data_IF_228564077944
#
_entry.id   IF_228564077944
#
_cell.length_a   1.000
_cell.length_b   1.000
_cell.length_c   1.000
_cell.angle_alpha   90.00
_cell.angle_beta   90.00
_cell.angle_gamma   90.00
#
_symmetry.space_group_name_H-M   'P 1'
#
loop_
_entity.id
_entity.type
_entity.pdbx_description
1 polymer ?
#
# COMPACT_ATOMS: atom_id res chain seq x y z
N UNK A 1 0.42 -22.29 -3.13
CA UNK A 1 -1.19 -22.06 -3.30
C UNK A 1 -1.57 -21.69 -4.20
N UNK A 2 -3.22 -21.79 -4.54
CA UNK A 2 -4.04 -21.82 -5.75
C UNK A 2 -5.08 -21.29 -5.48
N UNK A 3 -5.44 -20.07 -6.17
CA UNK A 3 -6.34 -18.89 -5.64
C UNK A 3 -7.71 -19.64 -6.56
N UNK A 4 -8.88 -19.86 -6.23
CA UNK A 4 -9.84 -19.86 -6.99
C UNK A 4 -11.17 -18.78 -6.84
N UNK A 5 -11.25 -18.33 -7.98
CA UNK A 5 -12.57 -16.98 -7.09
C UNK A 5 -13.45 -16.71 -8.41
N UNK A 6 -14.31 -16.15 -8.28
CA UNK A 6 -15.38 -16.00 -9.45
C UNK A 6 -14.90 -13.75 -10.10
N UNK A 7 -14.06 -13.15 -8.51
CA UNK A 7 -13.33 -11.86 -9.19
C UNK A 7 -12.68 -11.87 -10.01
N UNK A 8 -12.58 -11.75 -11.39
CA UNK A 8 -11.43 -11.59 -12.67
C UNK A 8 -10.52 -10.54 -13.00
N UNK A 9 -11.14 -9.72 -11.80
CA UNK A 9 -10.28 -8.53 -12.05
C UNK A 9 -8.24 -8.74 -12.21
N UNK A 10 -7.99 -8.03 -13.42
CA UNK A 10 -6.35 -8.26 -13.20
C UNK A 10 -5.65 -7.65 -11.64
N UNK A 11 -5.99 -6.97 -11.33
CA UNK A 11 -5.48 -6.47 -10.23
C UNK A 11 -5.51 -7.17 -9.03
N UNK A 12 -6.67 -8.08 -8.94
CA UNK A 12 -6.56 -8.86 -7.77
C UNK A 12 -5.89 -10.18 -8.19
N UNK A 13 -6.22 -10.89 -9.26
CA UNK A 13 -4.75 -11.71 -9.78
C UNK A 13 -3.38 -11.56 -9.65
N UNK A 14 -2.94 -10.12 -10.09
CA UNK A 14 -1.54 -9.84 -10.05
C UNK A 14 -1.14 -9.85 -8.27
N UNK A 15 -2.11 -8.73 -7.00
CA UNK A 15 -1.83 -8.95 -5.85
C UNK A 15 -2.00 -10.65 -5.23
N UNK A 16 -2.72 -11.24 -5.48
CA UNK A 16 -2.65 -12.86 -5.37
C UNK A 16 -1.62 -13.41 -5.39
N UNK A 17 -0.79 -12.98 -6.61
CA UNK A 17 0.16 -13.53 -7.32
C UNK A 17 1.67 -12.55 -6.66
N UNK A 18 1.81 -11.75 -6.01
CA UNK A 18 2.74 -11.00 -5.51
C UNK A 18 2.89 -11.73 -4.30
N UNK A 19 1.51 -12.35 -3.33
CA UNK A 19 1.31 -12.56 -2.26
C UNK A 19 2.26 -14.21 -2.00
N UNK A 20 2.54 -14.76 -3.26
CA UNK A 20 3.17 -16.06 -3.63
C UNK A 20 1.67 -17.29 -4.12
N UNK A 21 1.13 -16.69 -4.40
CA UNK A 21 0.35 -17.35 -5.16
C UNK A 21 0.74 -18.39 -6.53
N UNK A 22 0.98 -19.74 -6.35
CA UNK A 22 1.32 -20.60 -7.46
C UNK A 22 0.42 -20.85 -8.28
N UNK A 23 -1.53 -19.85 -8.22
CA UNK A 23 -1.77 -19.81 -9.53
C UNK A 23 -3.40 -19.27 -9.04
N UNK A 24 -3.82 -18.68 -9.85
CA UNK A 24 -5.24 -18.21 -10.56
C UNK A 24 -6.17 -18.78 -11.09
N UNK A 25 -7.24 -19.55 -10.46
CA UNK A 25 -8.15 -19.89 -11.11
C UNK A 25 -9.71 -19.25 -11.11
N UNK A 26 -10.28 -19.16 -12.68
CA UNK A 26 -11.38 -18.00 -12.72
C UNK A 26 -12.84 -19.31 -12.12
N UNK A 27 -13.41 -18.55 -11.53
CA UNK A 27 -14.61 -20.28 -10.79
C UNK A 27 -15.58 -20.38 -11.89
N UNK A 28 -15.66 -19.29 -12.83
CA UNK A 28 -16.37 -19.69 -14.26
C UNK A 28 -15.72 -20.38 -15.38
N UNK A 29 -14.02 -21.22 -14.80
CA UNK A 29 -13.82 -22.11 -15.37
C UNK A 29 -14.01 -23.59 -15.65
N UNK A 30 -14.16 -24.26 -16.62
CA UNK A 30 -14.49 -25.76 -17.09
C UNK A 30 -13.97 -26.19 -16.03
N UNK A 31 -14.29 -27.60 -15.35
CA UNK A 31 -13.70 -28.51 -14.90
C UNK A 31 -12.57 -29.28 -15.80
N UNK A 32 -12.14 -29.18 -16.96
CA UNK A 32 -11.00 -29.46 -17.64
C UNK A 32 -10.05 -28.49 -17.89
N UNK A 33 -10.30 -27.51 -17.18
CA UNK A 33 -9.20 -26.40 -16.96
C UNK A 33 -8.77 -26.23 -15.66
N UNK A 34 -9.62 -26.42 -14.77
CA UNK A 34 -9.34 -26.24 -13.35
C UNK A 34 -8.39 -27.71 -13.03
N UNK A 35 -8.61 -29.02 -13.87
CA UNK A 35 -7.75 -29.67 -13.95
C UNK A 35 -6.42 -29.60 -14.67
N UNK A 36 -6.27 -29.66 -15.50
CA UNK A 36 -4.72 -28.60 -15.94
C UNK A 36 -4.25 -28.02 -15.48
N UNK A 37 -4.75 -26.72 -14.72
CA UNK A 37 -4.16 -25.56 -14.00
C UNK A 37 -3.18 -26.46 -12.77
N UNK A 38 -4.32 -27.02 -12.59
CA UNK A 38 -3.67 -27.86 -10.80
C UNK A 38 -2.28 -28.60 -11.05
N UNK A 39 -2.56 -29.99 -12.43
CA UNK A 39 -1.59 -30.21 -12.83
C UNK A 39 -0.34 -29.29 -12.97
N UNK A 40 -0.50 -28.14 -13.78
CA UNK A 40 0.70 -27.57 -14.31
C UNK A 40 1.24 -26.67 -13.05
N UNK A 41 0.69 -26.61 -11.54
CA UNK A 41 1.21 -26.03 -10.20
C UNK A 41 2.10 -27.08 -9.82
N UNK A 42 1.10 -28.54 -10.01
CA UNK A 42 2.18 -29.49 -9.26
C UNK A 42 4.00 -29.37 -9.96
N UNK A 43 3.93 -29.03 -11.08
CA UNK A 43 5.17 -29.50 -12.01
C UNK A 43 6.15 -28.32 -12.05
N UNK A 44 5.07 -27.15 -10.96
CA UNK A 44 6.23 -26.42 -10.68
C UNK A 44 5.87 -24.89 -11.55
N UNK A 45 4.83 -24.62 -12.41
CA UNK A 45 4.54 -24.12 -12.95
C UNK A 45 3.41 -22.71 -12.75
N UNK A 46 3.29 -21.55 -12.84
CA UNK A 46 2.33 -20.86 -12.57
C UNK A 46 1.09 -20.71 -13.25
N UNK A 47 -0.16 -20.76 -12.94
CA UNK A 47 -1.39 -20.56 -13.61
C UNK A 47 -1.60 -19.64 -13.74
N UNK A 48 -2.03 -18.98 -14.37
CA UNK A 48 -2.96 -17.65 -15.11
C UNK A 48 -4.01 -17.69 -15.98
N UNK A 49 -5.29 -16.83 -15.66
CA UNK A 49 -6.34 -16.93 -16.32
C UNK A 49 -5.64 -16.84 -18.05
N UNK A 50 -6.09 -17.49 -19.12
CA UNK A 50 -6.11 -16.85 -20.74
C UNK A 50 -6.21 -15.43 -21.21
N UNK A 51 -7.61 -14.37 -19.97
CA UNK A 51 -7.66 -13.22 -20.05
C UNK A 51 -6.58 -12.30 -19.00
N UNK A 52 -5.81 -12.85 -18.09
CA UNK A 52 -4.45 -12.19 -18.01
C UNK A 52 -3.53 -12.02 -18.73
N UNK A 53 -3.62 -10.67 -19.43
CA UNK A 53 -2.61 -10.23 -20.09
C UNK A 53 -2.00 -9.18 -18.73
N UNK A 54 -0.98 -10.18 -18.15
CA UNK A 54 0.10 -9.43 -17.16
C UNK A 54 0.21 -8.24 -17.01
N UNK A 55 -0.48 -7.51 -15.94
CA UNK A 55 -0.27 -6.09 -15.31
C UNK A 55 0.74 -6.02 -15.42
N UNK A 56 1.39 -4.66 -15.80
CA UNK A 56 2.81 -4.67 -15.30
C UNK A 56 2.51 -4.01 -13.90
N UNK A 57 3.71 -3.71 -13.14
CA UNK A 57 3.46 -3.78 -11.47
C UNK A 57 2.90 -2.41 -11.71
N UNK A 58 1.88 -2.52 -10.76
CA UNK A 58 0.94 -0.98 -10.59
C UNK A 58 1.48 -0.67 -10.12
N UNK A 59 1.44 0.89 -10.68
CA UNK A 59 2.51 2.07 -10.34
C UNK A 59 2.07 2.53 -8.67
N UNK A 60 0.59 1.89 -8.55
CA UNK A 60 -0.25 2.18 -7.02
C UNK A 60 1.03 1.71 -6.20
N UNK A 61 1.33 0.35 -6.36
CA UNK A 61 1.83 -0.50 -5.40
C UNK A 61 3.88 0.10 -5.03
N UNK A 62 4.10 0.43 -6.23
CA UNK A 62 5.28 1.07 -6.27
C UNK A 62 5.38 2.03 -5.45
N UNK A 63 4.71 2.91 -6.29
CA UNK A 63 4.33 4.32 -5.41
C UNK A 63 3.94 4.18 -3.27
N UNK A 64 3.32 3.21 -3.67
CA UNK A 64 3.16 3.21 -1.97
C UNK A 64 4.26 2.45 -0.99
N UNK A 65 4.97 1.55 -1.63
CA UNK A 65 6.46 1.14 -1.21
C UNK A 65 7.52 2.19 -1.12
N UNK A 66 7.28 3.09 -2.16
CA UNK A 66 8.35 4.32 -1.74
C UNK A 66 7.55 5.03 -1.02
N UNK A 67 6.12 5.21 -0.94
CA UNK A 67 5.78 6.17 0.56
C UNK A 67 6.15 5.32 2.08
N UNK A 68 5.90 4.31 1.91
CA UNK A 68 6.39 3.55 3.14
C UNK A 68 8.07 3.55 3.25
N UNK A 69 8.51 3.24 2.31
CA UNK A 69 10.22 3.68 2.75
C UNK A 69 10.22 5.06 3.48
N UNK A 70 10.00 5.78 2.63
CA UNK A 70 10.41 7.61 3.07
C UNK A 70 9.60 7.68 4.03
N UNK A 71 8.58 7.19 4.34
CA UNK A 71 7.96 7.32 6.18
C UNK A 71 9.10 6.55 6.82
N UNK A 72 9.83 5.29 6.98
CA UNK A 72 10.69 4.85 7.50
C UNK A 72 11.78 5.52 7.75
N UNK A 73 12.35 6.89 7.23
CA UNK A 73 13.34 7.54 7.31
C UNK A 73 13.20 8.61 8.23
N UNK A 74 11.38 8.39 8.72
CA UNK A 74 11.71 10.16 9.46
C UNK A 74 11.84 9.76 10.80
N UNK A 75 12.51 10.34 12.06
CA UNK A 75 12.71 10.38 13.08
C UNK A 75 11.20 10.25 13.81
N UNK A 76 11.26 9.35 15.32
CA UNK A 76 10.04 9.58 15.97
C UNK A 76 9.38 10.60 16.23
N UNK A 77 10.29 11.47 16.82
CA UNK A 77 9.99 13.38 16.82
C UNK A 77 9.25 13.64 15.52
N UNK A 78 9.90 13.29 14.45
CA UNK A 78 9.01 13.65 13.17
C UNK A 78 7.82 13.10 12.68
N UNK A 79 8.07 11.74 13.43
CA UNK A 79 6.78 10.48 12.99
C UNK A 79 5.67 11.17 13.99
N UNK A 80 5.75 11.72 15.37
CA UNK A 80 4.98 12.46 15.79
C UNK A 80 4.27 14.02 15.58
N UNK A 81 4.86 14.71 14.81
CA UNK A 81 5.10 16.05 14.49
C UNK A 81 3.97 15.55 13.31
N UNK A 82 3.91 14.72 12.41
CA UNK A 82 3.46 14.20 11.25
C UNK A 82 2.08 13.86 11.47
N UNK A 83 2.02 12.92 12.44
CA UNK A 83 0.47 12.47 13.42
C UNK A 83 -0.07 13.20 13.87
N UNK A 84 0.23 14.87 14.19
CA UNK A 84 -0.47 16.01 15.18
C UNK A 84 -0.61 16.23 13.53
N UNK A 85 -0.07 16.84 12.06
CA UNK A 85 -0.19 17.67 11.62
C UNK A 85 -1.44 16.91 10.76
N UNK A 86 -1.70 15.51 10.35
CA UNK A 86 -2.62 14.66 9.97
C UNK A 86 -3.93 15.16 10.86
N UNK A 87 -4.16 15.53 12.14
CA UNK A 87 -5.28 15.64 12.84
C UNK A 87 -5.66 17.19 12.92
N UNK A 88 -5.28 17.66 12.12
CA UNK A 88 -4.74 19.55 11.52
C UNK A 88 -4.59 20.64 12.64
N UNK A 89 -4.20 20.08 13.16
CA UNK A 89 -2.99 21.06 14.36
C UNK A 89 -2.49 21.62 13.90
N UNK A 90 -2.65 23.26 14.71
CA UNK A 90 -1.60 24.21 13.66
C UNK A 90 -0.36 24.10 14.47
N UNK A 91 0.82 24.85 14.21
CA UNK A 91 1.83 24.62 14.66
C UNK A 91 2.16 25.27 15.96
N UNK A 92 1.95 26.06 16.28
CA UNK A 92 1.15 26.22 17.65
C UNK A 92 0.72 25.76 18.56
N UNK A 93 -0.35 24.46 17.99
CA UNK A 93 -0.98 23.57 18.83
C UNK A 93 0.24 22.65 19.15
N UNK A 94 0.55 22.03 18.04
CA UNK A 94 1.86 20.93 18.19
C UNK A 94 2.87 21.68 19.18
N UNK A 95 3.35 23.12 18.81
CA UNK A 95 4.56 23.64 19.85
C UNK A 95 4.19 22.97 21.41
N UNK A 96 2.51 23.63 21.68
CA UNK A 96 2.34 23.49 22.98
C UNK A 96 2.16 21.97 23.68
N UNK A 97 1.79 21.11 22.66
CA UNK A 97 1.70 19.33 23.05
C UNK A 97 2.96 19.16 23.54
N UNK A 98 3.82 19.48 22.23
CA UNK A 98 5.31 19.25 22.47
C UNK A 98 6.10 19.84 23.63
N UNK A 99 5.81 20.60 24.16
CA UNK A 99 6.46 21.40 24.78
C UNK A 99 7.95 22.08 24.46
N UNK A 100 7.88 22.12 23.26
CA UNK A 100 9.00 23.56 22.51
C UNK A 100 8.43 24.36 21.98
N UNK A 101 9.46 24.69 21.25
CA UNK A 101 8.94 26.34 20.38
C UNK A 101 8.18 26.08 18.91
N UNK A 102 7.94 27.14 18.83
CA UNK A 102 7.15 27.33 17.10
C UNK A 102 8.22 26.87 16.09
N UNK A 103 9.35 27.74 16.58
CA UNK A 103 10.10 28.22 15.68
C UNK A 103 10.89 26.14 15.36
N UNK A 104 10.71 25.65 16.23
CA UNK A 104 11.37 23.78 16.46
C UNK A 104 10.20 23.21 14.95
N UNK A 105 8.98 23.37 15.84
CA UNK A 105 8.16 22.63 15.02
C UNK A 105 8.24 22.83 13.51
N UNK A 106 8.41 24.53 13.01
CA UNK A 106 8.64 24.33 11.76
C UNK A 106 9.67 23.77 11.09
N UNK A 107 10.80 23.73 11.95
CA UNK A 107 11.77 23.40 11.17
C UNK A 107 11.55 21.75 11.09
N UNK A 108 10.83 20.74 12.28
CA UNK A 108 10.31 19.61 11.76
C UNK A 108 9.37 19.07 10.43
N UNK A 109 8.79 19.98 10.16
CA UNK A 109 7.61 20.25 9.25
C UNK A 109 8.39 20.22 8.11
N UNK A 110 9.32 20.96 7.79
CA UNK A 110 10.22 21.32 6.74
C UNK A 110 11.51 19.94 6.43
N UNK A 111 11.28 19.73 8.11
CA UNK A 111 12.44 18.11 7.33
C UNK A 111 11.42 17.03 6.57
N UNK A 112 10.10 17.39 7.74
CA UNK A 112 9.30 16.12 7.23
C UNK A 112 9.01 16.20 5.61
N UNK A 113 8.61 17.29 5.34
CA UNK A 113 8.15 17.80 3.82
C UNK A 113 9.29 17.43 2.67
N UNK A 114 10.78 17.35 3.58
CA UNK A 114 11.73 17.40 2.26
C UNK A 114 11.91 15.54 2.18
N UNK A 115 11.98 14.97 3.39
CA UNK A 115 11.88 13.52 3.93
C UNK A 115 11.18 12.75 3.05
N UNK A 116 9.11 13.27 2.40
CA UNK A 116 8.69 13.01 2.06
C UNK A 116 8.56 13.30 0.43
N UNK A 117 9.50 14.41 0.51
CA UNK A 117 9.36 14.89 -0.90
C UNK A 117 8.17 15.25 -1.58
N UNK A 118 7.43 15.81 -0.66
CA UNK A 118 6.35 16.85 -1.11
C UNK A 118 6.50 18.45 -0.15
N UNK A 119 5.46 19.34 -1.12
CA UNK A 119 5.78 20.43 -0.90
C UNK A 119 4.92 21.28 -0.15
N UNK A 120 3.99 21.11 0.21
CA UNK A 120 3.06 21.61 1.42
C UNK A 120 2.18 20.87 2.25
N UNK A 121 2.53 21.04 3.22
CA UNK A 121 1.42 20.43 3.94
C UNK A 121 0.18 19.23 3.99
N UNK A 122 -0.51 20.17 2.84
CA UNK A 122 -1.62 19.22 2.88
C UNK A 122 -1.41 18.59 1.82
N UNK A 123 -0.31 18.08 1.14
CA UNK A 123 0.06 17.48 0.25
C UNK A 123 0.74 16.05 1.22
N UNK A 124 1.68 16.70 2.02
CA UNK A 124 1.95 15.54 3.25
C UNK A 124 0.59 15.12 4.28
N UNK A 125 -0.46 15.73 4.58
CA UNK A 125 -1.70 14.59 5.25
C UNK A 125 -1.79 13.97 3.76
N UNK A 126 -2.45 14.09 2.48
CA UNK A 126 -2.98 13.75 1.42
C UNK A 126 -2.05 12.18 1.22
N UNK A 127 -1.01 12.42 1.37
CA UNK A 127 0.46 11.04 0.60
C UNK A 127 0.04 10.18 2.03
N UNK A 128 0.08 10.68 3.31
CA UNK A 128 0.12 9.77 4.48
C UNK A 128 -1.45 9.23 4.45
N UNK A 129 -2.38 9.67 4.24
CA UNK A 129 -3.79 9.24 4.08
C UNK A 129 -3.98 8.26 2.92
N UNK A 130 -3.51 8.22 1.97
CA UNK A 130 -3.33 7.55 1.09
C UNK A 130 -3.28 6.12 1.56
N UNK A 131 -1.63 5.95 2.16
CA UNK A 131 -1.69 4.79 2.98
C UNK A 131 -2.26 3.93 3.79
N UNK A 132 -3.37 5.05 4.99
CA UNK A 132 -4.50 4.81 5.79
C UNK A 132 -5.49 3.59 5.22
N UNK A 133 -5.83 4.46 3.90
CA UNK A 133 -7.21 3.86 3.15
C UNK A 133 -6.74 2.29 2.82
N UNK A 134 -5.49 2.23 2.63
CA UNK A 134 -4.87 1.12 2.23
C UNK A 134 -4.84 -0.10 3.25
N UNK A 135 -4.63 0.16 4.58
CA UNK A 135 -4.96 -0.89 5.54
C UNK A 135 -5.89 -0.80 6.10
N UNK A 136 -7.16 0.01 5.65
CA UNK A 136 -8.50 -0.17 5.39
C UNK A 136 -9.37 -1.12 4.86
N UNK A 137 -8.52 -1.27 3.73
CA UNK A 137 -8.60 -2.31 2.38
C UNK A 137 -8.01 -3.64 2.94
N UNK A 138 -6.80 -3.75 3.43
CA UNK A 138 -6.29 -5.03 4.38
C UNK A 138 -7.14 -5.72 5.56
N UNK A 139 -7.44 -4.40 6.81
CA UNK A 139 -8.55 -5.18 7.39
C UNK A 139 -9.88 -5.84 7.16
N UNK A 140 -10.61 -5.76 6.08
CA UNK A 140 -11.59 -5.76 5.07
C UNK A 140 -11.05 -7.48 4.62
N UNK A 141 -9.98 -7.90 4.11
CA UNK A 141 -9.82 -8.79 3.61
C UNK A 141 -9.32 -9.84 4.66
N UNK A 142 -9.65 -9.54 5.65
CA UNK A 142 -9.74 -10.58 6.71
C UNK A 142 -10.71 -12.06 6.77
N UNK A 143 -11.07 -12.80 5.74
CA UNK A 143 -11.33 -14.21 5.66
C UNK A 143 -10.73 -15.04 4.39
#
# INVERSE_FOLDING_TARGET
>A
VVIVSGYEEPKIISEALSYGAAGFIPKSARKSDLAAAIRSVMEGAVYVPENYEGQPPDPDSTDRADMVQRLARLTPQQLRVLQMLRQGMLNKQIAYELQVGETTVKAHVSEILRKLNVYSRTQAVIEVSKLDNAELFRDQAGF
#
